data_IF_977525828928
#
_entry.id   IF_977525828928
#
_cell.length_a   1.000
_cell.length_b   1.000
_cell.length_c   1.000
_cell.angle_alpha   90.00
_cell.angle_beta   90.00
_cell.angle_gamma   90.00
#
_symmetry.space_group_name_H-M   'P 1'
#
loop_
_entity.id
_entity.type
_entity.pdbx_description
1 polymer ?
#
# COMPACT_ATOMS: atom_id res chain seq x y z
N UNK A 1 5.61 -10.96 18.37
CA UNK A 1 5.33 -10.05 18.60
C UNK A 1 3.70 -9.56 18.14
N UNK A 2 3.17 -10.25 17.66
CA UNK A 2 1.78 -9.70 17.42
C UNK A 2 0.71 -10.26 18.54
N UNK A 3 0.77 -11.25 19.37
CA UNK A 3 0.26 -11.23 20.48
C UNK A 3 0.56 -10.04 21.85
N UNK A 4 1.69 -9.40 21.76
CA UNK A 4 2.50 -8.25 22.54
C UNK A 4 1.77 -7.35 22.35
N UNK A 5 1.18 -7.09 20.19
CA UNK A 5 0.80 -5.86 20.17
C UNK A 5 -1.11 -5.85 20.81
N UNK A 6 -1.17 -7.07 20.55
CA UNK A 6 -2.88 -6.79 20.93
C UNK A 6 -3.09 -6.82 22.71
N UNK A 7 -1.94 -7.21 23.63
CA UNK A 7 -1.76 -7.34 24.75
C UNK A 7 -1.90 -5.73 25.05
N UNK A 8 -0.80 -5.37 24.68
CA UNK A 8 -0.79 -3.99 25.09
C UNK A 8 -2.02 -2.73 24.49
N UNK A 9 -2.71 -3.25 23.57
CA UNK A 9 -4.02 -2.03 23.13
C UNK A 9 -4.93 -2.33 24.19
N UNK A 10 -5.41 -3.84 24.61
CA UNK A 10 -5.88 -4.12 25.50
C UNK A 10 -5.92 -3.39 26.85
N UNK A 11 -4.29 -2.95 27.20
CA UNK A 11 -3.99 -1.94 28.38
C UNK A 11 -4.11 -0.77 28.39
N UNK A 12 -3.97 -0.26 27.09
CA UNK A 12 -3.86 0.83 26.85
C UNK A 12 -5.09 1.78 25.61
N UNK A 13 -6.11 1.37 25.54
CA UNK A 13 -6.83 1.87 24.53
C UNK A 13 -7.26 3.14 24.96
N UNK A 14 -7.81 3.82 23.84
CA UNK A 14 -8.45 5.22 23.96
C UNK A 14 -9.64 5.08 24.11
N UNK A 15 -10.53 6.03 24.99
CA UNK A 15 -11.48 6.18 25.37
C UNK A 15 -12.43 6.63 24.16
N UNK A 16 -13.79 5.94 24.06
CA UNK A 16 -14.59 6.41 22.86
C UNK A 16 -14.91 7.57 23.11
N UNK A 17 -15.06 8.39 24.36
CA UNK A 17 -15.33 9.66 24.19
C UNK A 17 -14.34 11.02 23.60
N UNK A 18 -13.28 10.23 23.18
CA UNK A 18 -12.16 11.15 22.91
C UNK A 18 -11.80 10.68 21.53
N UNK A 19 -12.74 9.91 20.67
CA UNK A 19 -12.68 9.25 19.39
C UNK A 19 -13.53 10.23 18.79
N UNK A 20 -13.36 10.57 17.13
CA UNK A 20 -13.91 11.33 16.48
C UNK A 20 -15.14 10.38 16.14
N UNK A 21 -16.33 10.90 15.86
CA UNK A 21 -17.71 9.95 15.64
C UNK A 21 -17.66 9.10 14.84
N UNK A 22 -17.30 9.51 13.18
CA UNK A 22 -16.99 8.79 12.18
C UNK A 22 -16.00 8.94 11.17
N UNK A 23 -14.25 9.10 11.79
CA UNK A 23 -13.80 9.08 11.22
C UNK A 23 -12.84 7.86 12.11
N UNK A 24 -12.18 6.66 11.32
CA UNK A 24 -11.44 5.71 11.55
C UNK A 24 -10.01 5.82 12.07
N UNK A 25 -10.37 5.37 13.74
CA UNK A 25 -9.10 6.24 14.56
C UNK A 25 -8.16 4.67 14.84
N UNK A 26 -7.01 4.89 15.09
CA UNK A 26 -6.81 3.75 16.39
C UNK A 26 -6.65 3.27 17.56
N UNK A 27 -7.29 2.07 17.96
CA UNK A 27 -7.02 1.86 19.29
C UNK A 27 -6.13 2.38 20.51
N UNK A 28 -4.85 2.01 19.91
CA UNK A 28 -3.92 2.90 20.67
C UNK A 28 -2.68 3.54 19.85
N UNK A 29 -2.14 4.03 20.13
CA UNK A 29 -0.39 4.55 19.25
C UNK A 29 -0.61 5.33 18.20
N UNK A 30 0.13 5.30 17.24
CA UNK A 30 0.07 5.84 16.07
C UNK A 30 -0.56 4.99 14.48
N UNK A 31 -1.03 6.15 13.82
CA UNK A 31 -1.68 5.43 12.50
C UNK A 31 -1.28 6.28 11.51
N UNK A 32 -1.26 5.64 10.54
CA UNK A 32 -1.34 6.63 8.76
C UNK A 32 -1.47 5.98 7.79
N UNK A 33 -1.04 5.23 6.88
CA UNK A 33 -1.76 5.40 5.53
C UNK A 33 -2.63 4.27 5.54
N UNK A 34 -3.57 4.18 5.15
CA UNK A 34 -4.73 3.22 4.90
C UNK A 34 -4.33 1.92 3.84
N UNK A 35 -4.20 0.68 4.37
CA UNK A 35 -3.57 -0.29 3.49
C UNK A 35 -4.79 -1.38 3.59
N UNK A 36 -4.59 -2.70 2.13
CA UNK A 36 -5.67 -3.58 1.84
C UNK A 36 -7.21 -3.36 1.75
N UNK A 37 -7.77 -1.95 1.47
CA UNK A 37 -9.11 -1.79 1.33
C UNK A 37 -9.79 -2.88 0.52
N UNK A 38 -10.82 -3.34 1.13
CA UNK A 38 -10.71 -4.78 0.67
C UNK A 38 -12.69 -4.94 0.61
N UNK A 39 -13.31 -5.82 0.14
CA UNK A 39 -14.35 -6.72 0.05
C UNK A 39 -13.96 -7.96 0.84
N UNK A 40 -14.30 -8.53 1.64
CA UNK A 40 -14.10 -10.08 1.89
C UNK A 40 -15.36 -10.70 2.88
N UNK A 41 -15.68 -11.93 2.21
CA UNK A 41 -16.89 -12.47 3.36
C UNK A 41 -18.29 -11.30 3.61
N UNK A 42 -18.33 -10.74 2.43
CA UNK A 42 -19.86 -9.55 2.82
C UNK A 42 -19.15 -7.94 3.49
N UNK A 43 -17.81 -8.24 4.27
CA UNK A 43 -17.10 -7.19 5.50
C UNK A 43 -16.57 -6.23 4.30
N UNK A 44 -16.34 -5.11 4.61
CA UNK A 44 -15.76 -4.18 3.91
C UNK A 44 -14.25 -4.31 5.12
N UNK A 45 -13.23 -4.36 4.83
CA UNK A 45 -11.83 -4.31 5.87
C UNK A 45 -10.86 -3.15 5.44
N UNK A 46 -10.35 -2.52 5.98
CA UNK A 46 -9.80 -1.57 6.07
C UNK A 46 -8.17 -1.72 7.04
N UNK A 47 -7.05 -1.65 6.53
CA UNK A 47 -5.57 -1.99 7.43
C UNK A 47 -5.53 -0.64 7.01
N UNK A 48 -4.71 -0.42 8.25
CA UNK A 48 -3.57 0.56 8.19
C UNK A 48 -1.76 0.26 8.90
N UNK A 49 -1.51 1.34 8.44
CA UNK A 49 0.09 1.34 9.02
C UNK A 49 -0.47 1.75 10.52
N UNK A 50 0.49 1.14 11.49
CA UNK A 50 0.35 0.75 12.73
C UNK A 50 1.15 0.68 13.54
N UNK A 51 1.36 1.72 14.50
CA UNK A 51 2.42 1.42 15.59
C UNK A 51 1.68 1.63 17.13
N UNK A 52 1.35 0.32 17.86
CA UNK A 52 0.62 0.23 18.62
C UNK A 52 1.04 1.03 20.21
N UNK A 53 2.49 1.33 20.32
CA UNK A 53 3.38 1.48 21.49
C UNK A 53 3.63 3.05 21.90
N UNK A 54 3.35 3.90 20.80
CA UNK A 54 3.72 4.98 21.07
C UNK A 54 2.70 5.87 19.82
N UNK A 55 2.78 7.32 20.40
CA UNK A 55 1.88 8.19 19.43
C UNK A 55 3.03 8.88 18.15
N UNK A 56 4.08 7.76 18.23
CA UNK A 56 5.04 8.39 16.69
C UNK A 56 5.46 7.46 16.08
N UNK A 57 6.02 7.68 15.10
CA UNK A 57 5.94 7.00 13.50
C UNK A 57 7.27 5.60 14.21
N UNK A 58 7.04 4.53 14.07
CA UNK A 58 7.84 3.28 14.31
C UNK A 58 7.89 2.15 13.75
N UNK A 59 8.45 1.19 14.52
CA UNK A 59 8.59 -0.65 13.20
C UNK A 59 6.85 -1.07 12.88
N UNK A 60 6.05 -0.72 11.74
CA UNK A 60 5.29 -0.91 11.23
C UNK A 60 4.66 -2.00 11.61
N UNK A 61 3.24 -2.05 12.09
CA UNK A 61 2.61 -3.01 11.64
C UNK A 61 0.95 -2.53 11.27
N UNK A 62 0.13 -4.30 10.86
CA UNK A 62 -1.39 -3.24 10.48
C UNK A 62 -1.95 -3.79 11.23
N UNK A 63 -2.90 -2.70 11.62
CA UNK A 63 -4.06 -2.43 12.34
C UNK A 63 -5.03 -2.68 11.32
N UNK A 64 -6.10 -3.53 11.98
CA UNK A 64 -7.33 -3.85 11.20
C UNK A 64 -8.94 -3.56 11.94
N UNK A 65 -9.23 -2.82 10.99
CA UNK A 65 -10.93 -2.75 11.10
C UNK A 65 -11.66 -3.09 10.47
N UNK A 66 -13.28 -3.65 10.65
CA UNK A 66 -14.22 -3.98 9.82
C UNK A 66 -15.54 -3.69 9.65
N UNK A 67 -16.11 -3.23 8.77
CA UNK A 67 -17.58 -2.22 8.44
C UNK A 67 -18.42 -3.09 7.81
N UNK A 68 -19.81 -2.94 7.99
CA UNK A 68 -20.82 -3.27 6.91
C UNK A 68 -21.27 -2.53 6.59
N UNK A 69 -21.12 -1.18 7.16
CA UNK A 69 -22.08 0.31 6.56
C UNK A 69 -21.42 1.18 6.54
N UNK A 70 -20.10 1.53 6.51
CA UNK A 70 -19.11 2.62 6.36
C UNK A 70 -18.99 3.44 7.39
N UNK A 71 -19.87 3.76 8.32
CA UNK A 71 -19.95 4.75 9.14
C UNK A 71 -19.34 3.99 10.75
N UNK A 72 -19.77 2.79 11.00
CA UNK A 72 -19.33 1.88 12.21
C UNK A 72 -18.56 0.99 12.06
N UNK A 73 -16.98 0.93 12.39
CA UNK A 73 -15.83 -0.06 12.45
C UNK A 73 -15.79 -0.64 13.56
N UNK A 74 -15.53 -1.84 13.36
CA UNK A 74 -15.19 -3.28 14.44
C UNK A 74 -13.76 -2.99 14.30
N UNK A 75 -13.00 -2.99 15.37
CA UNK A 75 -11.58 -3.23 15.77
C UNK A 75 -11.43 -4.91 15.72
N UNK A 76 -10.71 -5.17 14.85
CA UNK A 76 -10.03 -6.15 15.06
C UNK A 76 -8.65 -6.62 15.67
N UNK A 77 -8.24 -7.85 15.83
CA UNK A 77 -6.74 -7.94 15.95
C UNK A 77 -6.02 -7.61 15.17
N UNK A 78 -4.24 -6.99 15.47
CA UNK A 78 -3.58 -6.86 14.64
C UNK A 78 -3.12 -7.52 13.99
N UNK A 79 -2.92 -7.31 12.52
CA UNK A 79 -3.41 -8.14 11.39
C UNK A 79 -1.56 -9.00 11.02
N UNK A 80 -0.63 -7.94 11.33
CA UNK A 80 0.75 -8.21 11.43
C UNK A 80 1.76 -7.61 12.27
N UNK A 81 3.11 -8.39 12.32
CA UNK A 81 3.75 -7.66 13.10
C UNK A 81 4.96 -7.37 12.56
N UNK A 82 6.47 -6.64 12.33
CA UNK A 82 7.34 -7.23 11.78
C UNK A 82 8.05 -8.43 12.68
N UNK A 83 7.95 -9.25 12.58
CA UNK A 83 8.88 -10.35 13.26
C UNK A 83 9.40 -11.21 12.36
N UNK A 84 9.61 -11.13 11.20
CA UNK A 84 10.37 -11.94 10.55
C UNK A 84 11.76 -11.26 9.62
N UNK A 85 12.16 -11.82 9.35
CA UNK A 85 14.07 -11.51 8.88
C UNK A 85 13.71 -10.43 7.44
N UNK A 86 12.76 -10.67 6.97
CA UNK A 86 12.79 -9.91 5.67
C UNK A 86 11.72 -8.92 6.23
N UNK A 87 11.05 -8.38 7.10
CA UNK A 87 10.16 -7.43 7.65
C UNK A 87 10.37 -6.66 9.34
N UNK A 88 11.63 -7.18 9.67
CA UNK A 88 11.87 -6.64 11.39
C UNK A 88 12.14 -5.34 11.04
N UNK A 89 12.20 -4.31 10.24
CA UNK A 89 12.04 -3.26 10.53
C UNK A 89 10.67 -2.18 10.39
N UNK A 90 9.38 -3.21 9.68
CA UNK A 90 8.12 -2.98 9.08
C UNK A 90 7.36 -3.40 8.11
N UNK A 91 6.35 -3.63 8.76
CA UNK A 91 5.49 -4.19 7.74
C UNK A 91 4.71 -2.82 6.88
N UNK A 92 5.59 -2.68 5.83
CA UNK A 92 4.95 -1.17 4.85
C UNK A 92 3.47 -1.41 4.06
N UNK A 93 3.36 -0.84 3.50
CA UNK A 93 1.99 -0.43 3.02
C UNK A 93 2.03 -1.28 2.11
N UNK A 94 0.23 -1.46 1.65
CA UNK A 94 0.22 -2.56 0.50
C UNK A 94 -1.58 -2.90 0.14
N UNK A 95 -1.88 -3.88 -0.39
CA UNK A 95 -3.29 -4.13 -0.49
C UNK A 95 -3.32 -5.38 -0.07
N UNK A 96 -4.93 -5.68 -0.59
CA UNK A 96 -5.87 -7.05 -0.28
C UNK A 96 -6.42 -7.20 -2.05
N UNK A 97 -6.67 -8.93 -1.50
CA UNK A 97 -7.54 -9.30 -3.08
C UNK A 97 -7.76 -10.68 -2.14
N UNK A 98 -9.00 -11.38 -2.53
CA UNK A 98 -9.33 -12.50 -2.59
C UNK A 98 -9.12 -13.22 -3.46
N UNK A 99 -8.37 -14.39 -2.90
CA UNK A 99 -7.86 -15.76 -3.83
C UNK A 99 -8.12 -16.89 -3.19
N UNK A 100 -8.46 -17.83 -3.93
CA UNK A 100 -8.72 -18.92 -3.47
C UNK A 100 -9.75 -19.65 -2.05
N UNK A 101 -10.38 -18.34 -2.14
CA UNK A 101 -11.34 -18.14 -1.03
C UNK A 101 -11.14 -17.89 0.51
N UNK A 102 -9.85 -17.15 0.36
CA UNK A 102 -8.79 -16.50 1.28
C UNK A 102 -8.61 -14.96 1.03
N UNK A 103 -8.30 -14.38 1.95
CA UNK A 103 -8.00 -13.31 2.03
C UNK A 103 -6.79 -12.86 2.17
N UNK A 104 -6.03 -12.65 1.10
CA UNK A 104 -4.51 -12.23 0.56
C UNK A 104 -3.90 -11.44 0.81
N UNK A 105 -3.46 -10.80 1.83
CA UNK A 105 -2.50 -9.36 1.67
C UNK A 105 -1.01 -9.04 1.46
N UNK A 106 -0.83 -8.37 0.45
CA UNK A 106 0.10 -8.25 -0.47
C UNK A 106 0.98 -6.90 0.15
N UNK A 107 2.16 -6.69 1.10
CA UNK A 107 2.65 -6.06 1.33
C UNK A 107 4.14 -5.71 1.68
N UNK A 108 4.80 -4.81 1.73
CA UNK A 108 5.98 -4.37 1.71
C UNK A 108 6.53 -4.67 2.94
N UNK A 109 7.53 -6.12 2.73
CA UNK A 109 8.37 -6.16 4.02
C UNK A 109 9.82 -5.43 3.73
N UNK A 110 10.08 -4.58 5.25
CA UNK A 110 11.30 -3.93 5.51
C UNK A 110 12.74 -4.55 6.13
N UNK A 111 13.26 -4.60 5.46
CA UNK A 111 14.52 -5.40 6.25
C UNK A 111 16.04 -4.85 5.80
N UNK A 112 17.04 -5.21 7.02
CA UNK A 112 18.37 -4.18 6.34
C UNK A 112 19.41 -5.65 6.23
N UNK A 113 20.67 -5.20 5.23
CA UNK A 113 21.27 -6.12 4.67
C UNK A 113 22.47 -5.33 4.65
N UNK A 114 23.77 -5.56 5.32
CA UNK A 114 25.25 -5.05 5.19
C UNK A 114 24.65 -3.29 5.28
N UNK A 115 24.16 -2.99 5.93
CA UNK A 115 23.41 -1.33 6.52
C UNK A 115 22.71 -0.72 5.60
N UNK A 116 22.20 -1.73 4.48
CA UNK A 116 20.99 -0.86 3.21
C UNK A 116 19.88 -1.13 3.49
N UNK A 117 19.04 -0.80 4.15
CA UNK A 117 17.72 -1.13 3.81
C UNK A 117 16.82 -1.98 2.56
N UNK A 118 16.43 -2.76 2.32
CA UNK A 118 15.92 -3.26 1.34
C UNK A 118 14.60 -3.60 1.67
N UNK A 119 13.68 -3.15 0.93
CA UNK A 119 12.30 -3.09 0.59
C UNK A 119 11.79 -4.29 -0.36
N UNK A 120 10.90 -5.42 -0.16
CA UNK A 120 10.40 -6.31 -0.35
C UNK A 120 9.18 -6.86 -0.66
N UNK A 121 8.10 -7.23 -2.05
CA UNK A 121 6.92 -7.34 -1.37
C UNK A 121 6.83 -9.27 -1.28
N UNK A 122 5.44 -8.99 -0.13
CA UNK A 122 5.98 -10.20 0.67
C UNK A 122 4.29 -10.36 0.61
N UNK A 123 3.38 -11.43 1.23
CA UNK A 123 2.32 -12.11 1.18
C UNK A 123 1.75 -12.83 2.90
N UNK A 124 0.74 -12.22 3.33
CA UNK A 124 0.14 -13.05 4.20
C UNK A 124 -1.08 -13.38 3.81
N UNK A 125 -1.98 -14.26 4.32
CA UNK A 125 -2.70 -15.10 3.91
C UNK A 125 -3.58 -15.58 4.87
N UNK A 126 -5.40 -15.41 5.04
CA UNK A 126 -5.63 -15.13 5.76
C UNK A 126 -7.50 -15.66 6.02
N UNK A 127 -8.15 -15.44 6.61
CA UNK A 127 -9.66 -15.73 7.11
C UNK A 127 -10.36 -14.64 6.67
N UNK A 128 -9.91 -12.98 7.25
CA UNK A 128 -11.14 -12.00 7.18
C UNK A 128 -10.60 -11.92 8.64
N UNK A 129 -9.86 -12.24 9.47
CA UNK A 129 -9.99 -12.32 11.09
C UNK A 129 -8.69 -12.40 11.23
N UNK A 130 -7.72 -13.33 11.38
CA UNK A 130 -6.29 -13.90 11.72
C UNK A 130 -5.51 -13.54 10.14
N UNK A 131 -4.31 -13.74 10.17
CA UNK A 131 -3.16 -13.70 8.91
C UNK A 131 -2.05 -14.81 9.46
N UNK A 132 -1.74 -15.45 8.31
CA UNK A 132 -0.46 -15.87 8.95
C UNK A 132 0.39 -15.80 7.66
N UNK A 133 1.75 -15.45 7.90
CA UNK A 133 2.74 -14.62 6.47
C UNK A 133 3.02 -16.08 5.83
N UNK A 134 3.27 -15.72 4.55
CA UNK A 134 3.54 -16.56 3.28
C UNK A 134 5.12 -17.56 4.04
N UNK A 135 5.25 -18.58 4.17
CA UNK A 135 6.66 -19.27 4.58
C UNK A 135 7.66 -19.36 3.69
N UNK A 136 7.69 -18.91 2.35
CA UNK A 136 8.28 -18.33 1.23
C UNK A 136 8.34 -17.08 0.83
N UNK A 137 8.24 -16.47 1.67
CA UNK A 137 8.34 -14.58 1.44
C UNK A 137 10.06 -14.17 1.45
N UNK A 138 10.49 -13.37 0.89
CA UNK A 138 9.62 -12.64 0.16
C UNK A 138 9.00 -13.20 -1.65
N UNK A 139 7.68 -13.08 -1.77
CA UNK A 139 7.16 -13.36 -3.34
C UNK A 139 7.73 -12.41 -4.68
N UNK A 140 7.98 -10.82 -3.98
CA UNK A 140 8.69 -9.96 -5.23
C UNK A 140 9.65 -9.36 -4.71
N UNK A 141 11.15 -9.76 -5.37
CA UNK A 141 12.09 -9.64 -4.37
C UNK A 141 12.75 -8.42 -5.38
N UNK A 142 13.01 -6.73 -5.36
CA UNK A 142 13.93 -6.30 -5.74
C UNK A 142 14.76 -6.76 -6.87
N UNK A 143 15.67 -7.78 -6.89
CA UNK A 143 16.34 -8.34 -7.99
C UNK A 143 15.77 -9.26 -9.17
N UNK A 144 14.34 -9.09 -9.46
CA UNK A 144 13.74 -9.55 -10.44
C UNK A 144 13.63 -8.08 -11.59
N UNK A 145 14.03 -7.20 -10.95
CA UNK A 145 13.77 -5.80 -11.33
C UNK A 145 15.13 -5.50 -12.06
N UNK A 146 15.50 -4.81 -13.35
CA UNK A 146 16.11 -4.30 -13.71
C UNK A 146 17.49 -3.58 -12.94
N UNK A 147 18.79 -4.05 -13.39
CA UNK A 147 19.30 -3.45 -12.40
C UNK A 147 19.83 -1.99 -11.85
N UNK A 148 19.49 -0.72 -12.75
CA UNK A 148 19.28 0.36 -12.39
C UNK A 148 18.07 0.91 -11.50
N UNK A 149 17.28 -0.07 -10.97
CA UNK A 149 16.13 0.49 -10.34
C UNK A 149 16.47 0.28 -9.14
N UNK A 150 15.78 1.27 -7.90
CA UNK A 150 16.54 1.25 -6.26
C UNK A 150 15.25 0.35 -5.85
N UNK A 151 16.60 -0.21 -4.81
CA UNK A 151 15.82 -1.87 -4.36
C UNK A 151 15.39 -1.04 -2.69
N UNK A 152 16.01 0.10 -2.19
CA UNK A 152 15.59 0.60 -1.05
C UNK A 152 13.83 1.55 -1.26
N UNK A 153 13.68 2.02 -2.30
CA UNK A 153 12.31 2.80 -2.71
C UNK A 153 11.68 1.64 -3.82
N UNK A 154 10.70 0.87 -3.13
CA UNK A 154 10.17 -0.09 -3.98
C UNK A 154 9.02 -0.78 -2.56
N UNK A 155 8.07 -0.55 -2.96
CA UNK A 155 7.00 -0.36 -1.95
C UNK A 155 5.52 -0.05 -2.38
N UNK A 156 4.69 -0.42 -1.45
CA UNK A 156 3.31 -0.42 -1.84
C UNK A 156 2.57 -0.75 -2.54
N UNK A 157 2.47 -2.58 -2.89
CA UNK A 157 2.05 -2.91 -3.98
C UNK A 157 0.41 -2.79 -4.01
N UNK A 158 -0.32 -3.00 -4.62
CA UNK A 158 -1.61 -2.93 -5.73
C UNK A 158 -1.75 -3.71 -6.51
N UNK A 159 -2.44 -4.83 -5.84
CA UNK A 159 -2.88 -6.39 -5.91
C UNK A 159 -4.33 -6.34 -6.58
N UNK A 160 -4.61 -6.94 -7.78
CA UNK A 160 -5.65 -6.82 -8.33
C UNK A 160 -5.90 -8.45 -8.96
N UNK A 161 -7.05 -8.95 -9.44
CA UNK A 161 -7.41 -10.52 -10.37
C UNK A 161 -8.12 -9.72 -11.35
N UNK A 162 -7.76 -9.76 -12.71
CA UNK A 162 -8.92 -9.72 -13.93
C UNK A 162 -8.15 -11.47 -14.71
N UNK A 163 -9.38 -11.65 -15.53
CA UNK A 163 -9.21 -12.75 -16.57
C UNK A 163 -8.24 -13.90 -16.21
N UNK A 164 -8.43 -14.18 -14.58
CA UNK A 164 -8.18 -15.91 -14.12
C UNK A 164 -6.85 -15.43 -13.97
N UNK A 165 -5.89 -14.09 -14.25
CA UNK A 165 -4.14 -13.52 -13.32
C UNK A 165 -4.44 -12.54 -12.02
N UNK A 166 -3.45 -12.38 -11.47
CA UNK A 166 -3.07 -11.30 -10.67
C UNK A 166 -2.09 -10.47 -11.56
N UNK A 167 -2.36 -9.44 -10.87
CA UNK A 167 -1.42 -8.41 -11.11
C UNK A 167 -1.40 -7.16 -10.12
N UNK A 168 0.23 -6.35 -10.03
CA UNK A 168 0.51 -5.96 -9.39
C UNK A 168 1.37 -4.73 -9.64
N UNK A 169 1.15 -3.01 -9.66
CA UNK A 169 1.80 -2.08 -9.16
C UNK A 169 2.45 -1.82 -8.47
N UNK A 170 3.50 -1.66 -8.33
CA UNK A 170 4.20 -1.25 -7.03
C UNK A 170 5.48 0.04 -7.21
N UNK A 171 5.46 1.19 -6.29
CA UNK A 171 6.07 1.90 -6.20
C UNK A 171 7.81 2.33 -6.35
N UNK A 172 8.21 2.31 -7.42
CA UNK A 172 10.04 2.50 -7.24
C UNK A 172 10.44 3.64 -7.51
N UNK A 173 11.92 3.32 -7.42
CA UNK A 173 12.33 5.01 -7.75
C UNK A 173 13.50 4.53 -8.83
N UNK A 174 13.69 5.30 -10.01
CA UNK A 174 14.69 4.95 -11.26
C UNK A 174 15.43 6.35 -10.40
N UNK A 175 17.11 6.05 -10.55
CA UNK A 175 17.34 6.97 -10.29
C UNK A 175 17.36 7.95 -9.19
N UNK A 176 18.51 9.13 -9.26
CA UNK A 176 18.05 9.86 -7.37
C UNK A 176 16.45 10.48 -7.47
N UNK A 177 16.18 10.39 -8.51
CA UNK A 177 15.02 11.74 -8.46
C UNK A 177 13.85 11.36 -9.58
N UNK A 178 13.82 9.91 -9.70
CA UNK A 178 12.88 9.69 -10.69
C UNK A 178 11.90 8.35 -10.05
N UNK A 179 10.29 9.53 -9.72
CA UNK A 179 9.27 8.18 -9.36
C UNK A 179 8.79 7.40 -10.57
N UNK A 180 9.07 5.75 -10.19
CA UNK A 180 8.17 5.41 -11.27
C UNK A 180 7.21 4.21 -10.84
N UNK A 181 6.47 3.65 -11.86
CA UNK A 181 5.51 2.57 -11.01
C UNK A 181 5.49 1.32 -12.02
N UNK A 182 5.94 -0.04 -11.02
CA UNK A 182 5.89 -0.97 -12.00
C UNK A 182 5.38 -2.12 -12.22
N UNK A 183 4.89 -2.88 -13.47
CA UNK A 183 4.25 -3.99 -13.01
C UNK A 183 4.61 -5.35 -13.04
N UNK A 184 4.14 -6.02 -12.06
CA UNK A 184 3.92 -7.71 -12.35
C UNK A 184 3.28 -8.35 -12.67
N UNK A 185 2.92 -9.46 -13.15
CA UNK A 185 1.74 -10.73 -13.11
C UNK A 185 1.82 -12.05 -12.34
N UNK A 186 1.34 -12.48 -11.83
CA UNK A 186 1.13 -13.70 -11.60
C UNK A 186 0.22 -15.06 -11.89
N UNK A 187 -0.05 -16.24 -12.07
CA UNK A 187 -1.33 -17.37 -12.37
C UNK A 187 -1.17 -16.86 -10.45
N UNK A 188 -0.46 -17.20 -9.97
CA UNK A 188 -1.16 -17.70 -8.53
C UNK A 188 -0.95 -17.25 -7.34
N UNK A 189 -0.42 -15.61 -7.81
CA UNK A 189 -0.10 -14.41 -6.40
C UNK A 189 1.25 -14.95 -5.76
N UNK A 190 2.03 -15.70 -5.98
CA UNK A 190 2.92 -16.60 -5.24
C UNK A 190 4.13 -16.45 -5.98
N UNK A 191 4.31 -16.57 -7.29
CA UNK A 191 5.17 -16.92 -8.03
C UNK A 191 5.15 -15.00 -9.51
N UNK A 192 5.50 -14.70 -9.55
CA UNK A 192 5.49 -13.21 -10.06
C UNK A 192 6.56 -12.90 -11.01
N UNK A 193 6.33 -12.25 -12.05
CA UNK A 193 7.17 -11.90 -13.21
C UNK A 193 7.35 -10.43 -13.04
N UNK A 194 8.17 -9.85 -13.66
CA UNK A 194 8.44 -8.29 -13.77
C UNK A 194 7.61 -8.02 -15.42
N UNK A 195 6.99 -7.29 -15.61
CA UNK A 195 5.98 -7.04 -17.06
C UNK A 195 6.81 -6.22 -17.52
N UNK A 196 6.67 -4.80 -17.18
CA UNK A 196 7.05 -3.74 -17.53
C UNK A 196 6.89 -1.98 -16.49
N UNK A 197 8.17 -0.89 -16.94
CA UNK A 197 7.42 -0.09 -15.93
C UNK A 197 6.13 0.67 -17.02
N UNK A 198 4.69 1.06 -16.09
CA UNK A 198 3.87 1.45 -16.45
C UNK A 198 3.88 3.09 -16.58
N UNK A 199 4.91 3.86 -15.22
CA UNK A 199 4.61 5.20 -15.43
C UNK A 199 6.05 5.87 -14.61
N UNK A 200 6.79 6.82 -15.53
CA UNK A 200 8.22 7.33 -15.22
C UNK A 200 7.75 8.73 -14.87
N UNK A 201 8.56 9.25 -14.25
CA UNK A 201 7.89 10.49 -14.26
C UNK A 201 9.66 11.46 -14.73
N UNK A 202 9.67 12.92 -14.93
CA UNK A 202 10.68 13.33 -15.57
C UNK A 202 11.53 13.77 -14.11
N UNK A 203 11.18 13.78 -12.73
CA UNK A 203 11.77 14.70 -11.94
C UNK A 203 11.50 15.72 -11.48
N UNK A 204 9.71 16.25 -11.91
CA UNK A 204 9.43 17.23 -11.56
C UNK A 204 7.91 17.33 -10.79
N UNK A 205 7.12 16.02 -11.08
CA UNK A 205 6.38 15.30 -10.73
C UNK A 205 6.50 14.62 -9.14
N UNK A 206 7.47 14.47 -8.91
CA UNK A 206 8.31 13.90 -7.37
C UNK A 206 9.43 12.75 -7.66
N UNK A 207 9.56 12.74 -6.87
CA UNK A 207 10.75 11.79 -6.83
C UNK A 207 10.82 10.26 -6.36
N UNK A 208 9.44 10.11 -5.71
CA UNK A 208 9.03 8.88 -5.38
C UNK A 208 7.46 8.84 -5.60
N UNK A 209 7.04 7.92 -6.05
CA UNK A 209 5.48 7.60 -6.33
C UNK A 209 5.35 6.94 -5.67
N UNK A 210 4.38 7.11 -4.39
CA UNK A 210 4.11 6.20 -3.11
C UNK A 210 2.54 5.44 -3.65
N UNK A 211 2.31 4.81 -3.01
CA UNK A 211 0.99 3.99 -2.81
C UNK A 211 0.21 4.50 -4.08
N UNK A 212 0.83 3.42 -5.43
CA UNK A 212 -0.04 3.30 -6.53
C UNK A 212 -0.70 2.66 -6.44
N UNK A 213 -2.24 2.84 -6.91
CA UNK A 213 -3.59 2.40 -6.95
C UNK A 213 -3.81 2.03 -8.60
N UNK A 214 -4.51 1.14 -8.82
CA UNK A 214 -4.68 0.59 -10.34
C UNK A 214 -6.36 0.36 -10.04
N UNK A 215 -7.13 1.02 -11.34
CA UNK A 215 -8.42 0.53 -11.17
C UNK A 215 -8.99 0.85 -12.80
N UNK A 216 -9.84 0.30 -12.80
CA UNK A 216 -10.81 0.95 -14.31
C UNK A 216 -12.19 1.29 -14.09
N UNK A 217 -12.64 2.46 -14.69
CA UNK A 217 -13.45 3.59 -14.72
C UNK A 217 -13.99 4.11 -15.38
N UNK A 218 -15.42 3.41 -15.95
CA UNK A 218 -16.03 3.72 -17.31
C UNK A 218 -15.20 2.99 -18.73
N UNK A 219 -14.39 2.04 -18.37
CA UNK A 219 -13.23 1.27 -19.49
C UNK A 219 -12.55 1.94 -19.44
N UNK A 220 -12.00 3.09 -18.72
CA UNK A 220 -10.45 3.52 -18.53
C UNK A 220 -9.59 3.54 -17.67
N UNK A 221 -8.69 2.77 -18.17
CA UNK A 221 -7.83 2.43 -16.52
C UNK A 221 -7.03 3.53 -15.91
N UNK A 222 -7.24 3.85 -14.80
CA UNK A 222 -6.47 4.87 -14.49
C UNK A 222 -5.43 4.45 -13.02
N UNK A 223 -4.66 5.67 -12.81
CA UNK A 223 -3.87 5.33 -11.92
C UNK A 223 -3.98 6.11 -10.88
N UNK A 224 -3.66 6.01 -9.69
CA UNK A 224 -3.93 6.80 -8.20
C UNK A 224 -2.44 6.64 -8.01
N UNK A 225 -1.49 7.71 -7.22
CA UNK A 225 -0.29 7.40 -6.78
C UNK A 225 -0.36 9.00 -5.40
N UNK A 226 0.88 8.88 -4.80
CA UNK A 226 1.20 10.28 -4.25
C UNK A 226 2.28 10.41 -4.17
N UNK A 227 2.88 11.38 -5.28
CA UNK A 227 3.84 11.47 -5.47
C UNK A 227 4.72 12.59 -4.03
N UNK A 228 5.78 12.34 -4.09
CA UNK A 228 6.27 12.53 -2.81
C UNK A 228 7.40 14.13 -3.44
N UNK A 229 7.51 15.19 -2.79
CA UNK A 229 8.77 16.27 -2.87
C UNK A 229 8.02 17.03 -4.57
N UNK A 230 6.76 16.73 -4.96
CA UNK A 230 6.22 17.30 -5.90
C UNK A 230 6.53 19.10 -6.20
N UNK A 231 6.61 19.15 -7.56
CA UNK A 231 6.73 20.84 -7.91
C UNK A 231 5.37 21.59 -7.48
N UNK A 232 5.00 22.71 -7.21
CA UNK A 232 4.14 23.72 -7.90
C UNK A 232 3.61 23.66 -8.53
N UNK A 233 2.20 23.54 -9.84
CA UNK A 233 2.03 23.55 -10.44
C UNK A 233 0.48 24.90 -10.48
N UNK A 234 1.08 26.07 -10.63
CA UNK A 234 -0.19 27.22 -10.54
C UNK A 234 -1.23 26.80 -9.62
N UNK A 235 -2.55 26.04 -9.90
CA UNK A 235 -3.05 25.94 -8.88
C UNK A 235 -4.00 24.47 -8.88
N UNK A 236 -3.09 23.50 -9.24
CA UNK A 236 -3.22 21.92 -9.08
C UNK A 236 -2.75 21.65 -8.20
N UNK A 237 -1.76 21.59 -7.96
CA UNK A 237 -0.74 20.82 -7.38
C UNK A 237 0.09 21.73 -6.69
N UNK A 238 0.08 21.51 -5.32
CA UNK A 238 1.40 22.43 -4.14
C UNK A 238 2.39 21.78 -4.52
N UNK A 239 3.41 22.37 -3.37
CA UNK A 239 4.79 21.79 -3.13
C UNK A 239 4.73 20.73 -2.05
N UNK A 240 5.37 19.86 -2.09
CA UNK A 240 5.28 18.58 -0.92
C UNK A 240 4.96 17.38 -1.34
N UNK A 241 3.52 16.74 -0.78
CA UNK A 241 3.12 15.36 -1.26
C UNK A 241 1.88 15.87 -1.49
N UNK A 242 1.23 15.24 -2.66
CA UNK A 242 0.40 15.44 -2.88
C UNK A 242 -0.62 14.04 -3.71
N UNK A 243 -1.40 13.51 -3.85
CA UNK A 243 -2.62 12.52 -4.13
C UNK A 243 -3.33 13.30 -5.53
N UNK A 244 -2.84 12.17 -6.49
CA UNK A 244 -3.11 12.62 -8.05
C UNK A 244 -3.49 11.29 -8.46
N UNK A 245 -4.36 11.71 -9.51
CA UNK A 245 -4.92 10.39 -10.91
C UNK A 245 -4.60 10.67 -11.92
N UNK A 246 -4.06 9.82 -12.86
CA UNK A 246 -3.49 9.82 -13.79
C UNK A 246 -4.54 8.65 -14.96
N UNK A 247 -5.10 9.23 -15.93
CA UNK A 247 -6.54 8.30 -17.02
C UNK A 247 -5.51 8.09 -18.04
N UNK A 248 -5.42 6.78 -18.27
CA UNK A 248 -4.90 5.94 -19.19
C UNK A 248 -5.61 5.95 -20.66
N UNK A 249 -5.48 5.40 -21.80
CA UNK A 249 -5.73 5.00 -22.90
C UNK A 249 -7.14 4.32 -22.82
N UNK A 250 -8.30 3.78 -23.01
CA UNK A 250 -9.05 3.01 -22.94
C UNK A 250 -8.93 1.94 -24.36
N UNK A 251 -8.10 1.86 -24.94
CA UNK A 251 -7.97 1.06 -26.11
C UNK A 251 -7.04 -0.32 -26.09
N UNK A 252 -6.32 0.26 -24.49
CA UNK A 252 -5.34 -0.79 -23.90
C UNK A 252 -5.10 -1.34 -23.23
N UNK A 253 -5.45 -2.35 -22.81
CA UNK A 253 -5.57 -3.66 -21.42
C UNK A 253 -4.50 -2.93 -20.37
N UNK A 254 -3.31 -2.37 -20.63
CA UNK A 254 -2.33 -2.11 -19.22
C UNK A 254 -2.46 -0.59 -20.40
N UNK A 255 -2.56 0.46 -20.29
CA UNK A 255 -2.05 1.30 -21.43
C UNK A 255 -1.21 2.19 -21.19
N UNK A 256 -0.46 3.16 -22.20
CA UNK A 256 0.21 4.18 -22.05
C UNK A 256 -0.81 5.26 -21.04
N UNK A 257 0.20 5.75 -19.64
CA UNK A 257 0.06 6.40 -19.11
C UNK A 257 0.81 7.82 -19.56
N UNK A 258 0.28 9.04 -19.21
CA UNK A 258 1.09 9.96 -19.99
C UNK A 258 0.67 11.74 -18.88
N UNK A 259 1.79 11.74 -18.18
CA UNK A 259 1.54 13.10 -17.29
C UNK A 259 1.01 13.94 -17.32
N UNK A 260 0.74 14.59 -18.74
CA UNK A 260 -0.46 15.60 -19.09
C UNK A 260 -1.79 15.15 -18.80
N UNK A 261 -1.80 14.22 -18.61
CA UNK A 261 -3.14 13.31 -17.88
C UNK A 261 -3.83 13.54 -16.53
N UNK A 262 -2.40 14.56 -15.69
CA UNK A 262 -2.78 13.62 -14.42
C UNK A 262 -3.33 14.93 -13.95
N UNK A 263 -4.52 14.95 -12.34
CA UNK A 263 -5.17 15.90 -12.11
C UNK A 263 -4.91 15.52 -10.47
N UNK A 264 -4.94 16.93 -10.08
CA UNK A 264 -4.99 16.36 -7.67
C UNK A 264 -6.10 15.63 -8.04
N UNK A 265 -6.61 14.52 -6.88
CA UNK A 265 -7.05 13.80 -6.26
C UNK A 265 -8.09 14.98 -5.57
N UNK A 266 -7.39 15.22 -4.69
CA UNK A 266 -7.98 16.54 -3.67
C UNK A 266 -7.13 17.40 -3.63
N UNK A 267 -7.74 18.70 -3.28
CA UNK A 267 -7.23 19.98 -2.97
C UNK A 267 -6.45 20.10 -1.36
N UNK A 268 -7.09 19.06 -0.65
CA UNK A 268 -6.76 19.37 0.55
C UNK A 268 -5.28 18.93 1.28
N UNK A 269 -4.41 19.73 1.74
CA UNK A 269 -2.99 19.52 2.44
C UNK A 269 -2.40 18.36 2.87
N UNK A 270 -3.62 17.85 3.71
CA UNK A 270 -3.37 16.54 4.62
C UNK A 270 -4.03 15.41 3.92
N UNK A 271 -5.02 15.40 2.73
CA UNK A 271 -4.97 13.97 1.86
C UNK A 271 -3.92 13.92 1.26
N UNK A 272 -3.23 12.26 1.26
CA UNK A 272 -2.69 11.53 1.08
C UNK A 272 -2.47 10.28 1.22
N UNK A 273 -2.07 8.81 -0.03
CA UNK A 273 -1.99 7.73 0.31
C UNK A 273 -3.48 6.69 0.22
N UNK A 274 -4.34 7.43 -0.61
CA UNK A 274 -5.65 6.86 -0.53
C UNK A 274 -5.54 5.27 -1.20
N UNK A 275 -6.46 4.66 -1.06
CA UNK A 275 -6.85 3.38 -1.65
C UNK A 275 -8.11 3.02 -2.11
N UNK A 276 -8.34 2.10 -3.23
CA UNK A 276 -9.68 1.50 -3.70
C UNK A 276 -10.18 -0.06 -3.54
#
# INVERSE_FOLDING_TARGET
>A
MLEKANEYIRQNYIDEKEKPLFHVTPEAGWMNDPNGFSVYQGKVHLFYQFYPYKTEWGPMHWGHQVTEDLLKWEAYPVAMAPDQDYDHIGCFSGSAVEADGKHVLLYTGVSQKDGKEIQNQCIAIGDGKTYEKWQDNPVIKGDIMPEKFDRKDFRDPKIWKKDGRYYCVVGNRYEENCGQIVLFSSADYKNWRYEKVLLRNDGKNGDMLECPDYLEVDGYPVIICSPQNMHAQKYEFHNGHNSIYIIGDAEKEISNFAWEKKRSLDYGLDFYAPQT
#
